data_IF_125742139909
#
_entry.id   IF_125742139909
#
_cell.length_a   1.000
_cell.length_b   1.000
_cell.length_c   1.000
_cell.angle_alpha   90.00
_cell.angle_beta   90.00
_cell.angle_gamma   90.00
#
_symmetry.space_group_name_H-M   'P 1'
#
loop_
_entity.id
_entity.type
_entity.pdbx_description
1 polymer ?
#
# COMPACT_ATOMS: atom_id res chain seq x y z
N UNK A 1 -27.76 -22.78 -10.75
CA UNK A 1 -27.57 -22.27 -9.65
C UNK A 1 -26.50 -20.88 -9.71
N UNK A 2 -26.62 -19.80 -9.34
CA UNK A 2 -25.93 -18.53 -9.70
C UNK A 2 -24.27 -19.01 -8.92
N UNK A 3 -23.39 -18.87 -10.16
CA UNK A 3 -22.11 -18.57 -9.64
C UNK A 3 -21.90 -17.41 -9.18
N UNK A 4 -21.60 -17.62 -7.67
CA UNK A 4 -21.75 -16.34 -6.80
C UNK A 4 -20.08 -15.86 -7.10
N UNK A 5 -19.82 -14.61 -7.54
CA UNK A 5 -18.49 -14.26 -8.38
C UNK A 5 -17.65 -13.60 -7.04
N UNK A 6 -17.63 -14.75 -5.89
CA UNK A 6 -16.74 -14.38 -4.49
C UNK A 6 -15.37 -13.63 -5.02
N UNK A 7 -15.14 -12.96 -6.20
CA UNK A 7 -14.04 -11.59 -5.82
C UNK A 7 -14.73 -10.32 -5.91
N UNK A 8 -16.03 -10.11 -5.96
CA UNK A 8 -16.72 -9.32 -6.19
C UNK A 8 -17.99 -9.36 -4.87
N UNK A 9 -17.84 -8.75 -3.85
CA UNK A 9 -19.41 -8.34 -2.90
C UNK A 9 -19.82 -7.42 -3.05
N UNK A 10 -21.20 -7.51 -2.84
CA UNK A 10 -21.87 -6.23 -2.69
C UNK A 10 -22.03 -5.86 -1.07
N UNK A 11 -22.06 -4.99 -0.60
CA UNK A 11 -21.72 -4.99 0.59
C UNK A 11 -23.04 -4.66 1.69
N UNK A 12 -24.11 -4.99 1.08
CA UNK A 12 -25.44 -5.19 1.42
C UNK A 12 -26.31 -6.45 1.07
N UNK A 13 -25.20 -7.39 0.88
CA UNK A 13 -25.63 -8.93 0.74
C UNK A 13 -24.64 -9.62 1.48
N UNK A 14 -25.58 -9.75 2.96
CA UNK A 14 -25.14 -10.51 3.64
C UNK A 14 -24.23 -11.92 3.20
N UNK A 15 -24.97 -12.63 2.97
CA UNK A 15 -24.91 -14.01 2.19
C UNK A 15 -23.66 -13.96 1.41
N UNK A 16 -23.38 -12.92 0.16
CA UNK A 16 -21.98 -12.79 -0.02
C UNK A 16 -20.97 -12.52 0.93
N UNK A 17 -21.23 -12.13 1.72
CA UNK A 17 -20.05 -11.46 2.58
C UNK A 17 -19.69 -12.75 3.37
N UNK A 18 -20.63 -13.49 3.99
CA UNK A 18 -20.24 -14.39 5.11
C UNK A 18 -19.71 -15.84 3.78
N UNK A 19 -20.15 -15.80 2.85
CA UNK A 19 -19.56 -16.63 1.76
C UNK A 19 -18.18 -16.31 1.22
N UNK A 20 -17.71 -15.08 1.17
CA UNK A 20 -16.41 -14.63 0.71
C UNK A 20 -15.64 -15.07 1.88
N UNK A 21 -15.95 -14.90 3.02
CA UNK A 21 -15.03 -14.72 4.52
C UNK A 21 -14.68 -16.42 4.54
N UNK A 22 -15.58 -17.26 4.23
CA UNK A 22 -15.38 -18.43 4.26
C UNK A 22 -14.80 -19.12 3.16
N UNK A 23 -14.56 -18.46 1.88
CA UNK A 23 -13.83 -18.92 1.58
C UNK A 23 -12.56 -17.87 0.77
N UNK A 24 -12.07 -16.98 2.41
CA UNK A 24 -11.23 -16.46 1.81
C UNK A 24 -9.88 -17.04 2.17
N UNK A 25 -9.92 -17.61 3.10
CA UNK A 25 -8.32 -18.97 3.69
C UNK A 25 -8.16 -19.49 2.33
N UNK A 26 -9.24 -19.79 1.77
CA UNK A 26 -8.36 -21.27 0.32
C UNK A 26 -8.66 -19.67 -0.70
N UNK A 27 -8.44 -18.83 -1.11
CA UNK A 27 -8.19 -18.15 -2.13
C UNK A 27 -6.49 -17.26 -2.22
N UNK A 28 -6.09 -17.21 -2.78
CA UNK A 28 -4.92 -16.50 -2.29
C UNK A 28 -5.09 -14.84 -3.00
N UNK A 29 -6.05 -14.48 -3.42
CA UNK A 29 -6.34 -13.22 -3.63
C UNK A 29 -7.51 -12.14 -2.57
N UNK A 30 -7.50 -10.98 -2.24
CA UNK A 30 -8.45 -10.13 -1.70
C UNK A 30 -10.32 -10.51 -2.34
N UNK A 31 -11.31 -10.04 -1.63
CA UNK A 31 -12.44 -10.07 -1.93
C UNK A 31 -12.68 -8.48 -2.31
N UNK A 32 -13.11 -7.88 -2.80
CA UNK A 32 -13.65 -6.71 -3.27
C UNK A 32 -15.35 -6.30 -2.91
N UNK A 33 -15.25 -5.36 -1.76
CA UNK A 33 -16.54 -4.73 -1.25
C UNK A 33 -16.79 -3.70 -2.36
N UNK A 34 -18.00 -4.12 -3.03
CA UNK A 34 -19.20 -3.16 -3.61
C UNK A 34 -20.23 -2.18 -3.35
N UNK A 35 -20.18 -0.93 -3.66
CA UNK A 35 -21.36 -0.29 -2.53
C UNK A 35 -21.76 0.10 -4.47
N UNK A 36 -23.04 -0.29 -4.72
CA UNK A 36 -23.75 0.77 -5.73
C UNK A 36 -22.45 0.43 -7.37
N UNK A 37 -21.86 -0.13 -7.30
CA UNK A 37 -20.66 -0.93 -8.54
C UNK A 37 -19.17 -0.31 -8.25
N UNK A 38 -19.37 0.67 -6.80
CA UNK A 38 -17.90 1.18 -7.02
C UNK A 38 -17.13 0.20 -5.87
N UNK A 39 -15.76 0.41 -6.11
CA UNK A 39 -15.27 -0.52 -4.75
C UNK A 39 -14.97 0.40 -3.34
N UNK A 40 -15.66 0.00 -2.70
CA UNK A 40 -15.25 0.72 -0.95
C UNK A 40 -14.63 0.12 -0.06
N UNK A 41 -13.85 -0.95 -0.40
CA UNK A 41 -13.33 -1.81 0.66
C UNK A 41 -12.67 -2.72 -0.01
N UNK A 42 -11.91 -3.91 1.01
CA UNK A 42 -11.67 -5.25 0.52
C UNK A 42 -11.46 -6.09 1.60
N UNK A 43 -11.87 -7.62 1.52
CA UNK A 43 -11.90 -8.46 2.58
C UNK A 43 -10.53 -9.10 2.48
N UNK A 44 -9.15 -9.26 3.20
CA UNK A 44 -8.04 -9.40 3.85
C UNK A 44 -7.70 -10.73 4.66
N UNK A 45 -7.23 -11.89 3.79
CA UNK A 45 -6.80 -12.63 5.48
C UNK A 45 -5.53 -11.63 6.10
N UNK A 46 -5.53 -12.08 7.71
CA UNK A 46 -4.27 -11.58 7.93
C UNK A 46 -2.72 -11.98 7.42
N UNK A 47 -2.72 -12.87 6.56
CA UNK A 47 -1.28 -12.93 5.66
C UNK A 47 -0.91 -12.23 4.54
N UNK A 48 -2.37 -11.86 4.06
CA UNK A 48 -2.14 -10.56 2.55
C UNK A 48 -2.31 -9.48 2.80
N UNK A 49 -2.48 -9.06 4.18
CA UNK A 49 -2.45 -7.94 4.68
C UNK A 49 -0.78 -7.54 5.05
N UNK A 50 -0.59 -8.77 5.55
CA UNK A 50 0.92 -8.37 6.42
C UNK A 50 1.80 -8.67 4.97
N UNK A 51 1.42 -9.42 4.11
CA UNK A 51 2.37 -9.36 2.57
C UNK A 51 2.43 -7.84 2.13
N UNK A 52 1.03 -7.24 2.07
CA UNK A 52 0.85 -5.97 1.53
C UNK A 52 1.51 -4.86 2.08
N UNK A 53 1.63 -5.11 3.63
CA UNK A 53 2.55 -4.47 4.18
C UNK A 53 3.65 -4.19 3.86
N UNK A 54 4.51 -5.44 3.86
CA UNK A 54 5.99 -6.04 3.70
C UNK A 54 6.16 -5.09 1.74
N UNK A 55 5.16 -5.22 1.11
CA UNK A 55 5.28 -5.03 -0.45
C UNK A 55 5.39 -3.68 -0.23
N UNK A 56 4.77 -2.82 0.28
CA UNK A 56 4.77 -0.74 0.61
C UNK A 56 5.78 -0.60 1.01
N UNK A 57 6.33 -1.25 2.31
CA UNK A 57 7.43 -0.94 2.35
C UNK A 57 9.05 -1.19 1.88
N UNK A 58 8.96 -2.38 0.88
CA UNK A 58 9.80 -2.33 -0.13
C UNK A 58 9.87 -2.02 -1.47
N UNK A 59 8.59 -1.05 -1.21
CA UNK A 59 8.93 0.18 -2.10
C UNK A 59 8.69 1.22 -2.14
N UNK A 60 9.22 1.38 -0.89
CA UNK A 60 9.86 2.96 0.14
C UNK A 60 11.06 2.30 -0.63
N UNK A 61 11.41 2.80 -1.80
CA UNK A 61 12.61 3.09 -2.16
C UNK A 61 13.66 4.53 -1.74
N UNK A 62 13.77 4.35 -0.36
CA UNK A 62 14.66 5.61 -0.28
C UNK A 62 16.49 5.10 -0.71
N UNK A 63 16.68 4.58 -1.80
CA UNK A 63 18.00 4.54 -2.44
C UNK A 63 18.13 5.75 -3.16
N UNK A 64 17.14 6.27 -3.57
CA UNK A 64 17.45 7.78 -4.22
C UNK A 64 17.92 8.76 -3.19
N UNK A 65 17.68 8.57 -1.79
CA UNK A 65 17.57 10.11 -0.74
C UNK A 65 18.97 9.61 -0.45
N UNK A 66 19.58 7.60 -0.41
CA UNK A 66 20.75 7.79 -0.16
C UNK A 66 21.63 8.10 -1.10
N UNK A 67 21.77 8.32 -2.35
CA UNK A 67 22.05 8.72 -3.17
C UNK A 67 22.28 9.85 -3.70
N UNK A 68 21.30 10.75 -2.83
CA UNK A 68 21.65 12.60 -3.26
C UNK A 68 22.33 12.66 -1.83
N UNK A 69 22.30 11.96 -0.75
CA UNK A 69 23.21 11.97 0.44
C UNK A 69 24.89 11.81 0.55
N UNK A 70 25.10 10.87 -0.56
CA UNK A 70 26.43 10.16 -1.06
C UNK A 70 26.98 11.50 -2.20
N UNK A 71 25.77 12.54 -3.22
CA UNK A 71 26.49 12.94 -4.09
C UNK A 71 26.73 14.24 -3.23
N UNK A 72 28.08 14.59 -3.24
CA UNK A 72 28.92 15.71 -2.46
C UNK A 72 28.94 16.71 -3.55
N UNK A 73 28.69 16.80 -4.81
CA UNK A 73 29.00 17.28 -6.01
C UNK A 73 28.16 18.89 -5.92
N UNK A 74 28.67 19.85 -6.05
CA UNK A 74 28.24 21.04 -5.62
C UNK A 74 28.12 21.40 -4.29
N UNK A 75 27.73 20.73 -3.36
CA UNK A 75 27.52 20.68 -1.30
C UNK A 75 28.58 21.69 -1.20
N UNK A 76 28.35 22.42 -0.33
CA UNK A 76 29.17 23.48 0.55
C UNK A 76 29.11 22.96 2.07
N UNK A 77 30.22 23.46 2.61
CA UNK A 77 30.12 23.08 4.19
C UNK A 77 29.03 24.09 5.26
N UNK A 78 29.23 23.88 6.51
CA UNK A 78 28.05 25.04 7.09
C UNK A 78 28.68 26.08 7.26
N UNK A 79 30.26 25.92 7.44
CA UNK A 79 30.76 27.51 7.69
C UNK A 79 31.03 28.01 6.11
N UNK A 80 31.12 27.48 4.76
CA UNK A 80 30.61 28.49 4.13
C UNK A 80 29.37 28.99 3.45
N UNK A 81 28.69 28.24 3.75
CA UNK A 81 27.33 28.16 3.97
C UNK A 81 27.03 30.03 4.75
N UNK A 82 27.10 29.73 5.80
CA UNK A 82 27.15 31.05 6.75
C UNK A 82 28.06 32.27 6.16
N UNK A 83 29.62 31.98 5.50
CA UNK A 83 29.98 33.28 5.09
C UNK A 83 29.13 33.75 3.57
N UNK A 84 28.59 32.79 2.95
CA UNK A 84 27.72 33.37 1.61
C UNK A 84 26.72 33.87 2.02
N UNK A 85 25.97 33.77 3.33
CA UNK A 85 24.77 34.57 3.81
C UNK A 85 25.26 36.09 4.58
N UNK A 86 26.60 35.81 4.60
CA UNK A 86 27.20 37.24 5.73
C UNK A 86 27.22 36.79 7.00
N UNK A 87 26.68 36.01 7.48
CA UNK A 87 27.19 35.41 9.12
C UNK A 87 28.25 35.00 9.33
N UNK A 88 29.01 36.17 9.95
CA UNK A 88 30.52 35.76 10.44
C UNK A 88 30.00 35.32 11.99
#
# INVERSE_FOLDING_TARGET
MEEIDLEKADINDESAINAAISQLTSKNRETLLLDKGRVIGAVLTKEQYDWFLDKLDESSDISEICERASDLDGSISLDELKKELGED
#
